data_IF_120098406087
#
_entry.id   IF_120098406087
#
_cell.length_a   1.000
_cell.length_b   1.000
_cell.length_c   1.000
_cell.angle_alpha   90.00
_cell.angle_beta   90.00
_cell.angle_gamma   90.00
#
_symmetry.space_group_name_H-M   'P 1'
#
loop_
_entity.id
_entity.type
_entity.pdbx_description
1 polymer ?
#
# COMPACT_ATOMS: atom_id res chain seq x y z
N UNK A 1 24.15 -13.25 -5.68
CA UNK A 1 22.78 -12.85 -5.34
C UNK A 1 22.30 -11.55 -6.15
N UNK A 2 21.44 -12.35 -7.34
CA UNK A 2 20.78 -11.23 -7.79
C UNK A 2 18.91 -10.89 -6.99
N UNK A 3 19.14 -9.31 -6.82
CA UNK A 3 18.43 -9.00 -6.22
C UNK A 3 17.49 -8.05 -6.90
N UNK A 4 16.69 -8.67 -8.13
CA UNK A 4 15.74 -7.89 -8.87
C UNK A 4 15.00 -8.84 -9.36
N UNK A 5 14.56 -9.91 -9.20
CA UNK A 5 12.81 -10.40 -9.28
C UNK A 5 12.20 -8.97 -9.09
N UNK A 6 11.80 -7.90 -9.35
CA UNK A 6 10.75 -7.02 -9.68
C UNK A 6 9.56 -7.97 -9.19
N UNK A 7 8.68 -8.10 -7.99
CA UNK A 7 7.80 -8.86 -8.11
C UNK A 7 6.97 -7.61 -8.32
N UNK A 8 6.13 -8.27 -9.43
CA UNK A 8 5.26 -7.36 -10.19
C UNK A 8 3.87 -6.90 -9.14
N UNK A 9 3.34 -8.10 -9.19
CA UNK A 9 2.41 -8.12 -8.07
C UNK A 9 2.65 -6.68 -6.75
N UNK A 10 3.82 -6.67 -6.40
CA UNK A 10 4.29 -5.97 -5.34
C UNK A 10 4.06 -3.89 -5.75
N UNK A 11 4.57 -4.58 -7.39
CA UNK A 11 4.90 -2.99 -8.25
C UNK A 11 3.21 -2.49 -8.08
N UNK A 12 2.33 -3.44 -8.65
CA UNK A 12 1.32 -2.70 -8.87
C UNK A 12 0.35 -2.48 -7.77
N UNK A 13 0.60 -3.73 -6.48
CA UNK A 13 -0.17 -2.74 -5.42
C UNK A 13 0.04 -1.30 -5.21
N UNK A 14 1.67 -1.15 -4.81
CA UNK A 14 2.42 0.28 -4.54
C UNK A 14 1.79 1.49 -5.37
N UNK A 15 1.75 1.15 -6.67
CA UNK A 15 0.51 1.61 -7.58
C UNK A 15 -0.85 1.66 -7.50
N UNK A 16 -0.94 0.84 -7.36
CA UNK A 16 -3.10 1.30 -6.70
C UNK A 16 -3.12 1.83 -5.26
N UNK A 17 -2.20 2.09 -4.45
CA UNK A 17 -2.28 2.29 -2.90
C UNK A 17 -2.42 4.23 -3.05
N UNK A 18 -0.95 4.64 -4.20
CA UNK A 18 -0.28 6.14 -4.73
C UNK A 18 -2.11 6.23 -5.12
N UNK A 19 -3.14 5.70 -6.55
CA UNK A 19 -3.65 6.24 -6.42
C UNK A 19 -5.18 6.38 -5.90
N UNK A 20 -5.23 5.13 -5.30
CA UNK A 20 -6.14 5.35 -3.55
C UNK A 20 -6.24 6.60 -3.39
N UNK A 21 -4.73 6.97 -2.79
CA UNK A 21 -4.42 7.79 -1.94
C UNK A 21 -4.82 9.81 -2.56
N UNK A 22 -4.23 9.49 -4.26
CA UNK A 22 -4.94 10.94 -4.76
C UNK A 22 -6.19 10.66 -4.86
N UNK A 23 -7.23 9.97 -4.99
CA UNK A 23 -8.49 9.71 -4.83
C UNK A 23 -9.33 10.14 -3.98
N UNK A 24 -8.68 9.80 -2.78
CA UNK A 24 -9.04 10.11 -1.73
C UNK A 24 -8.97 11.78 -1.27
N UNK A 25 -8.04 12.26 -1.59
CA UNK A 25 -7.47 13.84 -1.49
C UNK A 25 -8.57 14.75 -2.89
N UNK A 26 -9.04 14.33 -3.85
CA UNK A 26 -10.02 14.40 -5.07
C UNK A 26 -11.29 14.49 -3.95
N UNK A 27 -11.75 13.49 -3.38
CA UNK A 27 -13.23 12.67 -2.85
C UNK A 27 -13.00 14.18 -1.21
N UNK A 28 -12.43 14.20 -0.50
CA UNK A 28 -12.29 15.13 -0.01
C UNK A 28 -12.57 16.45 -0.40
N UNK A 29 -11.69 16.99 -1.35
CA UNK A 29 -12.01 18.57 -1.63
C UNK A 29 -13.21 18.67 -2.09
N UNK A 30 -13.92 17.49 -2.95
CA UNK A 30 -15.39 17.22 -3.31
C UNK A 30 -16.33 17.42 -1.90
N UNK A 31 -15.46 17.15 -1.08
CA UNK A 31 -16.64 16.99 0.26
C UNK A 31 -17.18 15.67 0.35
N UNK A 32 -17.09 14.49 -0.67
CA UNK A 32 -17.66 12.98 -0.78
C UNK A 32 -17.27 12.55 0.83
N UNK A 33 -18.25 12.55 1.85
CA UNK A 33 -17.96 11.13 2.60
C UNK A 33 -17.79 9.96 2.00
N UNK A 34 -18.35 9.48 1.38
CA UNK A 34 -19.00 8.18 0.89
C UNK A 34 -18.13 8.09 0.39
N UNK A 35 -17.71 8.55 -0.75
CA UNK A 35 -16.29 7.99 -1.90
C UNK A 35 -15.05 7.80 -0.48
N UNK A 36 -14.60 9.06 0.00
CA UNK A 36 -13.76 8.85 1.28
C UNK A 36 -13.36 8.00 1.97
N UNK A 37 -15.02 7.21 2.81
CA UNK A 37 -15.17 6.01 3.35
C UNK A 37 -14.81 4.42 2.32
N UNK A 38 -15.19 4.22 1.18
CA UNK A 38 -15.22 3.35 0.34
C UNK A 38 -13.49 3.20 0.27
N UNK A 39 -12.97 4.11 -0.39
CA UNK A 39 -11.85 4.61 -0.79
C UNK A 39 -10.34 3.99 0.44
N UNK A 40 -11.03 4.32 1.53
CA UNK A 40 -10.01 4.18 2.65
C UNK A 40 -10.10 2.73 3.18
N UNK A 41 -11.09 1.88 3.03
CA UNK A 41 -10.93 0.78 3.22
C UNK A 41 -10.46 -0.14 2.26
N UNK A 42 -10.57 0.58 0.84
CA UNK A 42 -9.94 -0.08 0.02
C UNK A 42 -7.87 0.04 0.02
N UNK A 43 -8.17 1.51 0.46
CA UNK A 43 -6.52 2.08 0.89
C UNK A 43 -5.65 0.75 1.77
N UNK A 44 -6.70 0.43 3.06
CA UNK A 44 -6.58 -0.08 4.22
C UNK A 44 -6.05 -1.77 3.82
N UNK A 45 -7.27 -2.19 2.71
CA UNK A 45 -6.80 -3.48 2.17
C UNK A 45 -5.61 -3.88 1.60
N UNK A 46 -5.19 -2.92 0.15
CA UNK A 46 -4.24 -2.99 -0.45
C UNK A 46 -3.08 -2.71 0.76
N UNK A 47 -2.87 -1.85 1.35
CA UNK A 47 -1.33 -1.74 2.73
C UNK A 47 -1.27 -2.79 3.47
N UNK A 48 -2.42 -3.90 3.45
CA UNK A 48 -1.74 -5.10 4.38
C UNK A 48 -1.88 -6.57 3.88
N UNK A 49 -1.73 -6.16 2.28
CA UNK A 49 -1.72 -7.14 1.34
C UNK A 49 -0.32 -7.74 0.77
N UNK A 50 0.81 -7.27 1.65
CA UNK A 50 1.73 -7.01 1.40
C UNK A 50 2.34 -8.54 1.49
N UNK A 51 3.40 -9.00 0.09
CA UNK A 51 4.40 -10.24 0.12
C UNK A 51 4.98 -10.40 1.63
N UNK A 52 5.46 -11.56 1.57
CA UNK A 52 6.61 -11.98 2.72
C UNK A 52 8.11 -11.10 2.63
N UNK A 53 8.66 -10.76 1.53
CA UNK A 53 9.37 -9.98 0.86
C UNK A 53 9.75 -8.49 1.56
N UNK A 54 8.48 -8.19 1.46
CA UNK A 54 8.26 -6.56 1.62
C UNK A 54 8.15 -6.51 3.38
N UNK A 55 7.18 -7.83 3.99
CA UNK A 55 7.51 -7.86 5.62
C UNK A 55 8.88 -7.59 5.77
N UNK A 56 9.51 -8.54 5.03
CA UNK A 56 11.21 -8.62 5.83
C UNK A 56 11.85 -7.33 5.20
N UNK A 57 11.72 -7.01 4.91
CA UNK A 57 12.06 -5.25 4.36
C UNK A 57 11.75 -4.53 5.23
N UNK A 58 10.48 -4.31 5.69
CA UNK A 58 10.09 -3.25 6.28
C UNK A 58 10.40 -3.78 8.02
N UNK A 59 10.31 -4.58 8.20
CA UNK A 59 10.94 -5.69 9.60
C UNK A 59 12.27 -4.95 9.62
N UNK A 60 13.02 -5.25 8.85
CA UNK A 60 14.81 -4.80 8.72
C UNK A 60 14.27 -3.11 8.76
N UNK A 61 13.81 -2.71 8.19
CA UNK A 61 13.31 -1.09 8.05
C UNK A 61 13.27 -0.31 9.37
N UNK A 62 12.64 -1.00 10.16
CA UNK A 62 11.81 -1.07 11.64
C UNK A 62 12.59 -1.13 12.73
N UNK A 63 13.54 -2.33 12.65
CA UNK A 63 14.32 -2.59 13.27
C UNK A 63 14.05 -3.74 14.67
N UNK A 64 12.65 -4.24 13.57
CA UNK A 64 12.01 -5.27 14.69
C UNK A 64 12.14 -6.58 13.72
N UNK A 65 12.50 -7.45 14.51
CA UNK A 65 13.13 -8.88 13.82
C UNK A 65 12.40 -9.58 14.19
N UNK A 66 11.42 -10.25 14.23
CA UNK A 66 10.41 -11.77 14.75
C UNK A 66 11.34 -12.86 14.16
N UNK A 67 12.76 -13.11 15.30
CA UNK A 67 12.97 -14.60 15.71
C UNK A 67 12.14 -15.56 16.11
#
# INVERSE_FOLDING_TARGET
MNANTINLADVQRERRIRELAAAMRVARSCGDRSALRRLWSELRASVLARSPEQVRAMEQRMGVSHA
#
